data_IF_477552872040
#
_entry.id   IF_477552872040
#
_cell.length_a   1.000
_cell.length_b   1.000
_cell.length_c   1.000
_cell.angle_alpha   90.00
_cell.angle_beta   90.00
_cell.angle_gamma   90.00
#
_symmetry.space_group_name_H-M   'P 1'
#
loop_
_entity.id
_entity.type
_entity.pdbx_description
1 polymer ?
#
# COMPACT_ATOMS: atom_id res chain seq x y z
N UNK A 1 19.16 15.59 -25.95
CA UNK A 1 18.39 16.95 -26.77
C UNK A 1 16.69 15.64 -26.80
N UNK A 2 15.70 15.86 -25.76
CA UNK A 2 14.29 15.26 -26.15
C UNK A 2 13.97 14.53 -27.05
N UNK A 3 14.10 13.33 -27.45
CA UNK A 3 13.94 12.78 -28.86
C UNK A 3 12.55 12.46 -29.72
N UNK A 4 11.94 13.15 -28.88
CA UNK A 4 10.40 12.95 -29.23
C UNK A 4 9.53 14.09 -29.22
N UNK A 5 10.31 15.45 -28.61
CA UNK A 5 9.84 17.30 -28.55
C UNK A 5 10.03 17.78 -29.41
N UNK A 6 8.89 18.15 -29.86
CA UNK A 6 8.81 18.95 -31.54
C UNK A 6 8.48 20.44 -31.35
N UNK A 7 8.39 20.62 -29.91
CA UNK A 7 8.32 22.29 -29.55
C UNK A 7 7.37 22.78 -28.11
N UNK A 8 6.70 24.06 -28.40
CA UNK A 8 6.22 24.09 -26.88
C UNK A 8 5.19 25.56 -27.65
N UNK A 9 3.60 25.18 -27.71
CA UNK A 9 2.87 25.73 -27.97
C UNK A 9 1.36 26.55 -26.96
N UNK A 10 0.97 27.08 -27.37
CA UNK A 10 -0.39 27.35 -26.44
C UNK A 10 -1.82 26.59 -27.14
N UNK A 11 -2.56 25.96 -26.83
CA UNK A 11 -3.58 25.40 -26.96
C UNK A 11 -5.01 25.36 -25.95
N UNK A 12 -6.31 25.88 -26.27
CA UNK A 12 -6.71 25.58 -25.27
C UNK A 12 -7.61 25.12 -24.68
N UNK A 13 -7.71 24.82 -23.27
CA UNK A 13 -8.07 23.87 -22.31
C UNK A 13 -9.39 22.52 -22.63
N UNK A 14 -10.20 22.94 -23.27
CA UNK A 14 -11.68 22.34 -23.85
C UNK A 14 -10.65 21.32 -25.19
N UNK A 15 -9.70 21.55 -26.20
CA UNK A 15 -8.89 20.76 -27.08
C UNK A 15 -8.04 19.82 -26.04
N UNK A 16 -8.09 19.83 -24.65
CA UNK A 16 -6.98 18.44 -24.54
C UNK A 16 -8.06 17.27 -23.39
N UNK A 17 -7.33 16.74 -23.84
CA UNK A 17 -8.27 14.80 -23.25
C UNK A 17 -7.14 13.85 -22.28
N UNK A 18 -7.66 13.73 -21.10
CA UNK A 18 -6.85 12.51 -20.71
C UNK A 18 -7.39 11.24 -20.72
N UNK A 19 -6.99 10.35 -21.83
CA UNK A 19 -7.30 8.50 -21.60
C UNK A 19 -6.54 7.88 -20.32
N UNK A 20 -7.15 7.41 -20.00
CA UNK A 20 -6.19 6.89 -18.86
C UNK A 20 -5.42 7.69 -18.12
N UNK A 21 -5.16 7.11 -16.59
CA UNK A 21 -3.92 7.30 -15.69
C UNK A 21 -4.58 7.84 -14.24
N UNK A 22 -4.20 8.31 -13.23
CA UNK A 22 -4.69 8.97 -12.38
C UNK A 22 -6.02 10.14 -12.30
N UNK A 23 -7.25 9.62 -11.55
CA UNK A 23 -8.23 10.36 -11.58
C UNK A 23 -7.74 11.75 -11.27
N UNK A 24 -8.61 12.43 -10.84
CA UNK A 24 -8.94 13.79 -10.19
C UNK A 24 -8.96 13.33 -8.64
N UNK A 25 -7.64 14.51 -8.49
CA UNK A 25 -7.33 13.89 -6.59
C UNK A 25 -8.04 15.11 -6.05
N UNK A 26 -9.55 15.37 -6.01
CA UNK A 26 -9.71 17.11 -5.49
C UNK A 26 -8.68 17.90 -4.27
N UNK A 27 -7.92 17.31 -3.51
CA UNK A 27 -7.41 17.88 -2.53
C UNK A 27 -5.99 18.76 -3.32
N UNK A 28 -5.62 17.46 -4.55
CA UNK A 28 -4.61 17.91 -4.79
C UNK A 28 -4.46 19.55 -6.16
N UNK A 29 -6.26 19.10 -6.18
CA UNK A 29 -6.83 20.68 -6.97
C UNK A 29 -7.06 21.65 -6.58
N UNK A 30 -7.87 21.47 -5.22
CA UNK A 30 -7.61 22.76 -4.46
C UNK A 30 -6.27 23.26 -3.81
N UNK A 31 -5.43 22.45 -3.71
CA UNK A 31 -3.92 23.35 -3.73
C UNK A 31 -3.88 23.86 -5.06
N UNK A 32 -3.65 23.57 -6.12
CA UNK A 32 -3.19 23.90 -7.49
C UNK A 32 -4.03 25.15 -7.53
N UNK A 33 -5.47 25.17 -7.37
CA UNK A 33 -6.61 26.24 -7.77
C UNK A 33 -5.76 27.66 -6.56
N UNK A 34 -5.63 26.95 -5.54
CA UNK A 34 -5.04 28.32 -4.33
C UNK A 34 -3.92 28.90 -4.99
N UNK A 35 -3.14 28.19 -5.69
CA UNK A 35 -1.70 28.43 -5.73
C UNK A 35 -1.98 29.60 -7.66
N UNK A 36 -2.76 29.02 -8.43
CA UNK A 36 -3.20 29.67 -9.17
C UNK A 36 -3.68 30.81 -9.20
N UNK A 37 -4.83 30.95 -8.22
CA UNK A 37 -5.68 32.72 -7.79
C UNK A 37 -4.16 33.14 -6.98
N UNK A 38 -2.95 33.02 -6.58
CA UNK A 38 -2.45 33.68 -6.13
C UNK A 38 -1.20 34.45 -7.23
N UNK A 39 -0.75 33.09 -8.39
CA UNK A 39 -0.02 33.68 -9.50
C UNK A 39 -0.27 32.46 -10.14
N UNK A 40 -0.64 32.28 -11.65
CA UNK A 40 -1.13 31.85 -12.62
C UNK A 40 -0.19 32.45 -13.68
N UNK A 41 0.78 31.20 -14.10
CA UNK A 41 1.98 31.43 -15.15
C UNK A 41 1.82 30.32 -16.54
N UNK A 42 0.85 30.69 -17.16
CA UNK A 42 0.62 28.93 -17.99
C UNK A 42 1.87 28.85 -18.79
N UNK A 43 3.23 29.62 -19.46
CA UNK A 43 3.84 29.78 -20.34
C UNK A 43 5.46 29.39 -19.03
N UNK A 44 5.17 29.35 -17.22
CA UNK A 44 6.32 28.58 -16.79
C UNK A 44 5.86 27.34 -16.65
N UNK A 45 7.44 26.65 -17.19
CA UNK A 45 7.69 24.76 -17.56
C UNK A 45 7.12 24.22 -16.43
N UNK A 46 7.02 24.89 -15.38
CA UNK A 46 6.32 23.75 -14.11
C UNK A 46 4.82 24.08 -14.45
N UNK A 47 4.04 24.45 -15.63
CA UNK A 47 2.68 24.54 -15.53
C UNK A 47 2.27 23.63 -17.13
N UNK A 48 3.00 24.38 -17.83
CA UNK A 48 3.39 23.51 -19.20
C UNK A 48 2.72 21.85 -19.10
N UNK A 49 1.81 21.52 -19.77
CA UNK A 49 1.07 20.21 -20.42
C UNK A 49 1.63 19.54 -20.94
N UNK A 50 2.15 18.23 -20.85
CA UNK A 50 2.84 17.50 -22.06
C UNK A 50 1.42 16.80 -22.77
N UNK A 51 1.50 17.32 -24.14
CA UNK A 51 0.97 16.67 -25.16
C UNK A 51 1.26 16.05 -26.33
N UNK A 52 0.38 14.51 -26.30
CA UNK A 52 1.13 13.69 -27.27
C UNK A 52 0.20 13.69 -28.67
N UNK A 53 0.95 13.52 -29.69
CA UNK A 53 0.06 13.62 -30.94
C UNK A 53 0.82 12.64 -32.15
N UNK A 54 0.09 11.82 -32.97
CA UNK A 54 0.80 10.75 -34.06
C UNK A 54 1.53 11.98 -35.05
N UNK A 55 2.23 11.26 -35.69
CA UNK A 55 2.94 12.31 -37.21
C UNK A 55 1.81 12.97 -38.22
N UNK A 56 0.62 12.20 -38.39
CA UNK A 56 -0.80 12.32 -38.79
C UNK A 56 -1.59 14.04 -38.44
N UNK A 57 -1.51 13.98 -37.06
CA UNK A 57 -2.56 14.50 -36.03
C UNK A 57 -1.72 15.93 -35.82
N UNK A 58 0.00 15.69 -36.16
CA UNK A 58 1.02 16.71 -36.02
C UNK A 58 0.49 17.49 -37.45
N UNK A 59 0.85 16.93 -38.85
CA UNK A 59 0.73 17.46 -40.10
C UNK A 59 -0.69 18.13 -39.67
N UNK A 60 -1.65 17.44 -39.94
CA UNK A 60 -3.27 18.19 -39.23
C UNK A 60 -3.02 19.59 -38.71
N UNK A 61 -2.62 19.56 -37.26
CA UNK A 61 -2.15 20.73 -36.55
C UNK A 61 -1.67 21.40 -37.06
N UNK A 62 -0.21 21.50 -38.32
CA UNK A 62 0.20 22.15 -38.87
C UNK A 62 -0.52 23.41 -39.49
N UNK A 63 -1.11 22.39 -40.22
CA UNK A 63 -2.06 22.81 -41.64
C UNK A 63 -3.01 23.57 -41.68
N UNK A 64 -4.11 22.91 -40.43
CA UNK A 64 -5.07 23.75 -39.94
C UNK A 64 -4.65 25.16 -39.04
N UNK A 65 -3.29 25.33 -38.54
CA UNK A 65 -3.04 26.34 -37.31
C UNK A 65 -2.18 27.34 -38.58
N UNK A 66 -2.06 26.88 -39.58
CA UNK A 66 -1.27 27.69 -40.68
C UNK A 66 0.31 28.07 -40.04
N UNK A 67 0.89 27.43 -39.36
CA UNK A 67 2.13 27.10 -38.85
C UNK A 67 3.39 26.55 -39.58
N UNK A 68 4.54 26.45 -39.62
CA UNK A 68 5.06 25.68 -40.04
C UNK A 68 5.70 25.02 -38.94
N UNK A 69 6.68 23.13 -39.44
CA UNK A 69 7.27 22.59 -38.64
C UNK A 69 8.78 23.56 -37.78
N UNK A 70 9.09 24.49 -38.58
CA UNK A 70 10.53 25.04 -38.33
C UNK A 70 9.90 26.28 -37.10
N UNK A 71 9.09 26.83 -37.40
CA UNK A 71 8.53 27.88 -35.69
C UNK A 71 7.81 26.75 -34.62
N UNK A 72 7.39 25.60 -35.09
CA UNK A 72 7.34 24.83 -33.58
C UNK A 72 8.75 24.08 -33.45
N UNK A 73 9.72 24.10 -33.77
CA UNK A 73 11.08 23.55 -33.06
C UNK A 73 11.48 24.95 -32.55
N UNK A 74 11.09 26.18 -33.38
CA UNK A 74 12.02 27.23 -32.65
C UNK A 74 11.33 27.95 -31.83
N UNK A 75 10.38 27.50 -30.94
CA UNK A 75 8.86 27.90 -30.17
C UNK A 75 9.54 27.59 -28.72
N UNK A 76 10.59 26.96 -28.30
CA UNK A 76 11.57 26.66 -27.54
C UNK A 76 11.63 27.65 -26.09
N UNK A 77 11.39 28.82 -26.57
CA UNK A 77 11.63 29.83 -25.65
C UNK A 77 9.98 30.93 -26.06
N UNK A 78 9.52 31.76 -25.46
CA UNK A 78 8.36 32.42 -25.63
C UNK A 78 8.84 33.37 -26.31
N UNK A 79 7.45 34.01 -27.71
CA UNK A 79 6.22 33.99 -27.16
C UNK A 79 6.08 32.48 -28.25
N UNK A 80 4.76 31.56 -27.33
CA UNK A 80 4.71 30.40 -27.45
C UNK A 80 3.31 30.43 -29.00
N UNK A 81 3.61 29.88 -30.36
CA UNK A 81 2.68 29.88 -30.98
C UNK A 81 1.34 29.21 -30.85
N UNK A 82 0.04 30.37 -30.97
CA UNK A 82 -1.23 29.42 -30.72
C UNK A 82 -1.71 28.47 -31.71
N UNK A 83 -1.83 27.47 -31.71
CA UNK A 83 -2.31 26.37 -32.73
C UNK A 83 -4.06 26.01 -32.08
N UNK A 84 -4.69 25.76 -32.82
CA UNK A 84 -5.96 25.26 -32.89
C UNK A 84 -6.28 23.83 -34.10
N UNK A 85 -6.34 22.81 -33.05
CA UNK A 85 -6.83 21.08 -33.13
C UNK A 85 -7.70 21.04 -34.18
N UNK A 86 -8.42 20.13 -34.79
CA UNK A 86 -8.93 19.60 -35.78
C UNK A 86 -10.16 18.73 -34.33
N UNK A 87 -9.30 17.76 -33.63
CA UNK A 87 -9.94 17.55 -32.28
C UNK A 87 -8.63 17.75 -31.05
N UNK A 88 -9.88 17.18 -29.89
CA UNK A 88 -8.74 17.25 -28.69
C UNK A 88 -7.81 16.28 -28.72
N UNK A 89 -6.74 17.04 -28.01
CA UNK A 89 -5.38 16.07 -27.57
C UNK A 89 -4.83 15.57 -27.05
N UNK A 90 -4.29 14.04 -27.10
CA UNK A 90 -4.70 13.26 -26.03
C UNK A 90 -3.21 13.78 -24.94
N UNK A 91 -3.39 14.21 -23.66
CA UNK A 91 -2.17 14.61 -22.74
C UNK A 91 -1.76 13.42 -21.72
N UNK A 92 -0.54 13.10 -21.55
CA UNK A 92 0.10 11.80 -20.85
C UNK A 92 0.30 12.46 -19.39
N UNK A 93 0.17 13.63 -18.69
CA UNK A 93 0.25 13.82 -17.50
C UNK A 93 -0.47 15.29 -17.25
N UNK A 94 -0.66 16.17 -16.46
CA UNK A 94 -1.16 17.27 -15.70
C UNK A 94 -2.61 17.60 -15.50
N UNK A 95 -3.04 16.15 -15.60
CA UNK A 95 -4.64 16.42 -15.17
C UNK A 95 -4.76 17.12 -14.23
N UNK A 96 -4.63 17.38 -12.57
CA UNK A 96 -4.43 18.24 -11.70
C UNK A 96 -4.58 19.66 -12.26
N UNK A 97 -3.74 20.16 -12.79
CA UNK A 97 -3.42 21.49 -13.76
C UNK A 97 -4.68 21.74 -14.95
N UNK A 98 -4.68 20.90 -15.14
CA UNK A 98 -6.12 20.72 -16.33
C UNK A 98 -7.01 21.39 -15.41
N UNK A 99 -7.50 20.76 -14.37
CA UNK A 99 -8.79 20.47 -13.60
C UNK A 99 -8.66 22.05 -12.91
N UNK A 100 -7.71 22.68 -12.16
CA UNK A 100 -7.68 23.73 -11.61
C UNK A 100 -7.35 24.44 -11.89
N UNK A 101 -6.64 24.69 -13.47
CA UNK A 101 -7.04 25.79 -14.55
C UNK A 101 -8.35 26.24 -15.19
N UNK A 102 -9.29 25.19 -15.71
CA UNK A 102 -10.29 24.89 -15.87
C UNK A 102 -11.10 25.79 -15.02
N UNK A 103 -11.03 25.27 -13.52
CA UNK A 103 -11.69 25.85 -12.46
C UNK A 103 -11.38 27.41 -12.08
N UNK A 104 -10.22 28.08 -12.49
CA UNK A 104 -10.19 29.37 -12.80
C UNK A 104 -10.79 30.12 -13.49
N UNK A 105 -10.38 29.70 -14.67
CA UNK A 105 -10.56 30.61 -15.66
C UNK A 105 -10.78 30.02 -17.39
N UNK A 106 -11.78 29.21 -16.76
CA UNK A 106 -12.70 28.06 -17.91
C UNK A 106 -12.13 27.60 -18.32
N UNK A 107 -12.72 26.85 -19.65
CA UNK A 107 -12.52 26.21 -20.81
C UNK A 107 -11.68 26.38 -21.93
N UNK A 108 -11.80 27.91 -22.25
CA UNK A 108 -11.60 29.07 -23.05
C UNK A 108 -10.15 29.14 -23.42
N UNK A 109 -9.80 29.40 -22.00
CA UNK A 109 -8.12 29.66 -21.37
C UNK A 109 -7.17 29.03 -22.16
N UNK A 110 -6.29 29.63 -22.85
CA UNK A 110 -5.02 28.94 -23.57
C UNK A 110 -3.75 29.16 -22.72
N UNK A 111 -3.44 27.61 -22.97
CA UNK A 111 -2.55 27.16 -21.85
C UNK A 111 -1.36 26.59 -22.49
N UNK A 112 -0.19 26.81 -22.24
CA UNK A 112 0.61 26.53 -22.46
C UNK A 112 1.18 24.56 -22.49
N UNK A 113 1.43 24.03 -23.63
CA UNK A 113 1.65 22.67 -24.02
C UNK A 113 3.20 22.44 -24.82
N UNK A 114 3.87 21.11 -24.44
CA UNK A 114 4.99 20.65 -25.27
C UNK A 114 4.05 19.17 -25.96
N UNK A 115 4.44 19.57 -27.21
CA UNK A 115 4.23 18.48 -27.90
C UNK A 115 5.26 18.06 -28.30
N UNK A 116 4.79 16.54 -27.94
CA UNK A 116 5.56 15.44 -28.32
C UNK A 116 4.58 13.98 -29.56
N UNK A 117 5.90 13.98 -30.65
CA UNK A 117 5.43 13.41 -31.89
C UNK A 117 5.85 11.90 -31.50
N UNK A 118 4.87 11.17 -31.64
CA UNK A 118 5.26 9.93 -31.04
C UNK A 118 4.70 9.10 -32.44
N UNK A 119 5.60 7.85 -33.15
CA UNK A 119 5.12 6.95 -34.26
C UNK A 119 4.34 5.84 -33.66
N UNK A 120 3.42 5.09 -33.99
CA UNK A 120 3.05 3.89 -34.03
C UNK A 120 4.39 2.98 -33.66
N UNK A 121 4.12 2.09 -32.61
CA UNK A 121 4.70 1.52 -31.93
C UNK A 121 6.15 1.68 -31.13
N UNK A 122 6.19 2.93 -30.92
CA UNK A 122 7.08 3.36 -29.25
C UNK A 122 6.65 3.41 -28.20
N UNK A 123 7.35 3.21 -27.26
CA UNK A 123 7.16 2.67 -26.05
C UNK A 123 6.68 4.53 -25.63
N UNK A 124 5.35 4.92 -25.17
CA UNK A 124 5.02 5.64 -24.47
C UNK A 124 5.36 5.60 -22.89
N UNK A 125 5.81 4.60 -22.21
CA UNK A 125 6.25 4.73 -21.14
C UNK A 125 7.31 4.98 -20.84
N UNK A 126 8.49 5.16 -21.90
CA UNK A 126 9.78 5.92 -22.01
C UNK A 126 9.64 7.47 -22.24
N UNK A 127 8.58 7.51 -22.68
CA UNK A 127 8.35 9.53 -22.40
C UNK A 127 7.30 9.83 -21.57
N UNK A 128 6.42 9.02 -21.12
CA UNK A 128 6.00 9.01 -19.86
C UNK A 128 6.73 9.52 -18.45
N UNK A 129 8.25 8.26 -18.45
CA UNK A 129 9.51 8.38 -17.45
C UNK A 129 9.76 9.48 -17.64
N UNK A 130 10.51 10.32 -18.65
CA UNK A 130 11.53 10.75 -19.25
C UNK A 130 10.49 12.38 -18.70
N UNK A 131 9.02 12.10 -18.97
CA UNK A 131 8.25 13.68 -18.09
C UNK A 131 8.07 13.63 -17.37
N UNK A 132 7.90 12.93 -16.61
CA UNK A 132 7.63 12.82 -15.22
C UNK A 132 9.08 13.02 -14.31
N UNK A 133 10.04 12.72 -14.87
CA UNK A 133 11.42 12.61 -14.60
C UNK A 133 11.86 14.48 -14.61
N UNK A 134 11.11 14.66 -16.05
CA UNK A 134 11.92 16.31 -15.78
C UNK A 134 10.64 17.26 -15.08
N UNK A 135 9.49 17.33 -15.17
CA UNK A 135 8.56 17.80 -14.50
C UNK A 135 8.17 17.88 -12.89
N UNK A 136 9.08 16.76 -12.29
CA UNK A 136 8.71 16.14 -11.27
C UNK A 136 8.58 17.05 -9.57
N UNK A 137 8.36 18.39 -9.77
CA UNK A 137 8.30 19.30 -8.56
C UNK A 137 7.28 19.54 -8.11
N UNK A 138 5.80 18.73 -9.01
CA UNK A 138 4.89 19.53 -8.61
C UNK A 138 3.53 18.66 -7.68
N UNK A 139 4.08 17.51 -7.15
CA UNK A 139 3.56 16.63 -6.95
C UNK A 139 4.47 15.97 -6.00
N UNK A 140 4.97 15.56 -5.11
CA UNK A 140 6.03 14.20 -4.55
C UNK A 140 5.30 13.11 -4.79
N UNK A 141 5.79 12.44 -5.49
CA UNK A 141 5.63 10.64 -5.88
C UNK A 141 5.08 10.00 -4.16
N UNK A 142 4.39 8.95 -4.68
CA UNK A 142 4.40 8.55 -3.35
C UNK A 142 5.23 7.11 -3.32
N UNK A 143 5.42 7.09 -2.04
CA UNK A 143 6.60 6.31 -1.83
C UNK A 143 7.06 5.18 -2.66
N UNK A 144 5.99 4.36 -2.92
CA UNK A 144 6.49 3.58 -3.55
C UNK A 144 6.72 3.18 -4.88
N UNK A 145 6.67 4.31 -5.66
CA UNK A 145 7.07 4.86 -6.96
C UNK A 145 8.28 4.96 -6.98
N UNK A 146 9.03 5.76 -5.97
CA UNK A 146 10.15 5.96 -5.50
C UNK A 146 10.87 4.87 -5.39
N UNK A 147 10.45 4.77 -4.43
CA UNK A 147 11.27 2.77 -3.98
C UNK A 147 11.46 1.87 -4.98
N UNK A 148 10.50 1.24 -6.32
CA UNK A 148 10.63 0.91 -7.75
C UNK A 148 11.54 1.51 -8.21
N UNK A 149 11.70 2.83 -8.22
CA UNK A 149 12.72 3.52 -9.38
C UNK A 149 13.77 3.23 -8.79
N UNK A 150 14.02 3.80 -7.39
CA UNK A 150 15.62 3.13 -6.96
C UNK A 150 16.10 2.09 -6.82
N UNK A 151 15.26 0.73 -7.15
CA UNK A 151 15.73 -0.17 -7.25
C UNK A 151 16.04 -1.06 -8.36
N UNK A 152 14.84 -0.35 -9.68
CA UNK A 152 15.39 -0.21 -10.94
C UNK A 152 16.45 0.03 -11.33
N UNK A 153 16.85 1.26 -10.93
CA UNK A 153 18.24 2.19 -11.33
C UNK A 153 19.41 1.16 -10.41
N UNK A 154 19.26 0.69 -9.04
CA UNK A 154 20.12 -0.25 -8.25
C UNK A 154 20.77 -1.18 -9.15
N UNK A 155 19.64 -2.11 -9.67
CA UNK A 155 19.48 -3.50 -10.73
C UNK A 155 20.02 -3.14 -11.54
N UNK A 156 20.13 -1.89 -12.77
CA UNK A 156 20.36 -1.85 -13.78
C UNK A 156 21.90 -1.02 -13.68
N UNK A 157 22.55 -0.82 -12.98
CA UNK A 157 24.20 -0.62 -12.39
C UNK A 157 24.13 1.07 -12.81
N UNK A 158 22.83 1.97 -12.44
CA UNK A 158 22.92 3.38 -12.40
C UNK A 158 22.85 4.10 -10.90
N UNK A 159 23.80 3.60 -10.33
CA UNK A 159 23.84 4.76 -8.90
C UNK A 159 23.51 5.81 -8.93
N UNK A 160 23.87 6.53 -9.99
CA UNK A 160 23.86 8.33 -9.98
C UNK A 160 22.22 8.56 -9.97
N UNK A 161 21.81 7.55 -10.55
CA UNK A 161 19.91 7.77 -11.13
C UNK A 161 19.28 7.74 -10.26
N UNK A 162 19.69 6.08 -9.48
CA UNK A 162 18.97 5.64 -8.23
C UNK A 162 19.36 6.75 -6.91
N UNK A 163 20.39 7.33 -6.78
CA UNK A 163 20.51 8.81 -6.01
C UNK A 163 19.72 9.44 -6.35
N UNK A 164 19.58 9.99 -7.37
CA UNK A 164 18.49 10.92 -7.71
C UNK A 164 16.99 10.90 -7.38
N UNK A 165 16.92 9.26 -7.47
CA UNK A 165 15.08 9.21 -7.01
C UNK A 165 15.67 9.47 -5.18
N UNK A 166 16.44 8.81 -4.48
CA UNK A 166 16.10 8.73 -3.25
C UNK A 166 16.61 10.42 -2.40
N UNK A 167 16.91 11.44 -3.56
CA UNK A 167 16.89 12.83 -3.28
C UNK A 167 15.87 13.21 -2.86
N UNK A 168 14.72 12.53 -3.52
CA UNK A 168 13.18 13.11 -3.49
C UNK A 168 12.66 13.20 -2.63
N UNK A 169 13.37 12.24 -1.58
CA UNK A 169 12.35 11.55 -0.39
C UNK A 169 12.80 12.73 1.14
N UNK A 170 12.01 12.68 1.61
CA UNK A 170 12.19 13.58 3.30
C UNK A 170 13.01 13.10 3.90
N UNK A 171 14.40 13.62 4.76
CA UNK A 171 15.09 12.90 5.77
C UNK A 171 14.65 11.57 6.47
N UNK A 172 13.17 11.47 7.05
CA UNK A 172 12.61 10.31 7.65
C UNK A 172 12.56 9.29 6.35
N UNK A 173 12.01 9.57 5.51
CA UNK A 173 11.82 8.62 4.45
C UNK A 173 13.17 7.99 3.92
N UNK A 174 13.94 8.93 3.45
CA UNK A 174 15.56 7.91 3.17
C UNK A 174 16.31 7.76 4.39
N UNK A 175 15.88 7.47 5.59
CA UNK A 175 16.10 6.86 7.07
C UNK A 175 15.61 5.43 6.69
N UNK A 176 14.21 5.69 6.20
CA UNK A 176 13.73 4.40 6.18
C UNK A 176 13.50 3.47 5.05
N UNK A 177 13.86 3.79 4.09
CA UNK A 177 14.26 3.37 2.93
C UNK A 177 15.91 2.81 2.83
N UNK A 178 16.50 3.25 3.87
CA UNK A 178 17.70 2.47 4.09
C UNK A 178 17.50 1.54 5.26
N UNK A 179 16.60 1.90 5.63
CA UNK A 179 16.45 0.43 6.75
C UNK A 179 16.15 -0.93 6.19
N UNK A 180 15.02 -0.38 4.94
CA UNK A 180 14.50 -1.63 4.09
C UNK A 180 15.98 -2.68 3.52
N UNK A 181 16.61 -1.09 2.75
CA UNK A 181 17.67 -1.83 2.28
C UNK A 181 18.66 -2.89 3.00
N UNK A 182 18.96 -2.19 4.39
CA UNK A 182 20.11 -2.94 5.10
C UNK A 182 19.48 -4.59 5.73
N UNK A 183 17.98 -4.88 5.71
CA UNK A 183 17.60 -5.95 6.09
C UNK A 183 16.94 -7.19 4.62
N UNK A 184 18.22 -7.56 4.35
CA UNK A 184 18.12 -9.02 2.79
C UNK A 184 16.13 -9.67 2.82
N UNK A 185 15.51 -9.99 4.37
CA UNK A 185 14.35 -10.40 3.91
C UNK A 185 13.80 -9.65 3.85
N UNK A 186 13.62 -8.48 3.99
CA UNK A 186 12.36 -7.62 4.08
C UNK A 186 12.55 -7.21 2.50
N UNK A 187 13.67 -6.58 2.68
CA UNK A 187 13.92 -6.36 0.54
C UNK A 187 13.51 -7.16 -0.27
N UNK A 188 13.84 -8.52 0.10
CA UNK A 188 13.52 -9.53 -0.95
C UNK A 188 11.58 -9.55 -0.90
N UNK A 189 11.66 -9.75 0.00
CA UNK A 189 9.68 -9.85 -0.12
C UNK A 189 9.45 -8.76 -0.67
N UNK A 190 9.66 -7.55 -0.44
CA UNK A 190 9.00 -5.53 -1.39
C UNK A 190 9.66 -6.07 -2.81
N UNK A 191 10.94 -6.79 -3.34
CA UNK A 191 11.44 -7.02 -4.22
C UNK A 191 10.35 -7.82 -5.50
N UNK A 192 9.91 -9.19 -4.47
CA UNK A 192 8.77 -10.02 -4.86
C UNK A 192 7.64 -9.08 -5.32
N UNK A 193 6.80 -8.30 -4.70
CA UNK A 193 5.56 -7.34 -4.90
C UNK A 193 5.76 -6.77 -6.03
N UNK A 194 7.18 -6.31 -6.62
CA UNK A 194 7.32 -5.27 -7.69
C UNK A 194 6.75 -5.35 -8.83
N UNK A 195 6.07 -6.76 -9.33
CA UNK A 195 5.55 -7.55 -10.22
C UNK A 195 3.88 -6.46 -10.56
N UNK A 196 3.73 -5.94 -9.25
CA UNK A 196 1.92 -5.47 -9.33
C UNK A 196 2.20 -3.94 -9.11
N UNK A 197 2.03 -3.05 -10.43
CA UNK A 197 2.39 -1.69 -10.22
C UNK A 197 1.13 -1.35 -9.02
N UNK A 198 -0.06 -1.94 -9.24
CA UNK A 198 -0.97 -1.51 -8.45
C UNK A 198 -0.66 -1.44 -7.10
N UNK A 199 -0.13 -2.00 -6.08
CA UNK A 199 0.02 -2.14 -4.81
C UNK A 199 1.05 -1.45 -4.06
N UNK A 200 1.59 -0.82 -4.79
CA UNK A 200 2.74 0.62 -4.62
C UNK A 200 2.15 1.83 -3.94
N UNK A 201 1.14 2.00 -4.86
CA UNK A 201 0.19 3.12 -4.89
C UNK A 201 -0.02 3.12 -2.16
N UNK A 202 -0.09 1.91 -1.97
CA UNK A 202 -0.45 1.71 -0.59
C UNK A 202 0.94 1.88 -0.16
N UNK A 203 1.99 2.13 -0.04
CA UNK A 203 3.71 1.80 0.48
C UNK A 203 3.75 3.45 0.67
N UNK A 204 4.06 3.50 2.60
CA UNK A 204 3.99 4.34 2.98
C UNK A 204 5.42 4.81 3.55
N UNK A 205 6.52 4.94 3.58
CA UNK A 205 7.88 5.06 4.02
C UNK A 205 7.86 5.59 5.48
N UNK A 206 6.81 6.93 5.36
CA UNK A 206 7.15 7.61 6.40
C UNK A 206 6.66 6.31 7.54
N UNK A 207 5.80 5.47 7.96
CA UNK A 207 5.66 4.48 8.55
C UNK A 207 6.23 3.15 9.01
N UNK A 208 7.26 2.59 7.63
CA UNK A 208 7.95 2.06 7.95
C UNK A 208 9.20 1.90 8.79
N UNK A 209 10.04 2.57 9.03
CA UNK A 209 10.97 3.11 10.64
C UNK A 209 10.04 2.59 11.43
N UNK A 210 8.76 3.34 12.44
CA UNK A 210 7.92 2.90 13.23
C UNK A 210 8.17 1.07 13.58
N UNK A 211 7.44 0.64 11.76
CA UNK A 211 7.38 -0.72 12.09
C UNK A 211 8.54 -1.73 12.19
N UNK A 212 9.83 -1.58 11.70
CA UNK A 212 11.15 -2.38 12.00
C UNK A 212 11.31 -1.79 13.07
N UNK A 213 11.02 -0.30 13.86
CA UNK A 213 11.39 -0.43 15.45
C UNK A 213 10.23 -1.12 16.41
N UNK A 214 9.80 -2.01 15.72
CA UNK A 214 8.51 -2.74 16.78
C UNK A 214 9.14 -3.89 17.16
N UNK A 215 10.39 -4.55 16.22
CA UNK A 215 10.87 -5.52 16.34
C UNK A 215 9.54 -6.74 16.13
N UNK A 216 9.05 -6.78 15.36
CA UNK A 216 8.01 -7.80 14.87
C UNK A 216 7.76 -8.03 13.16
N UNK A 217 9.77 -8.81 13.23
CA UNK A 217 10.18 -8.94 11.93
C UNK A 217 8.96 -10.52 11.28
N UNK A 218 8.81 -11.25 11.90
CA UNK A 218 8.52 -12.30 11.06
C UNK A 218 6.46 -12.14 10.99
N UNK A 219 6.25 -11.49 11.82
CA UNK A 219 4.43 -11.07 11.35
C UNK A 219 4.75 -10.00 10.35
N UNK A 220 5.55 -9.24 9.99
CA UNK A 220 5.77 -8.23 9.13
C UNK A 220 6.06 -9.39 7.90
N UNK A 221 6.92 -10.30 8.01
CA UNK A 221 7.15 -10.67 6.88
C UNK A 221 6.16 -11.64 6.10
N UNK A 222 5.35 -12.08 7.28
CA UNK A 222 4.67 -13.46 7.11
C UNK A 222 2.84 -12.81 6.08
N UNK A 223 2.95 -11.41 7.16
CA UNK A 223 2.25 -10.33 6.20
C UNK A 223 2.29 -10.24 4.74
N UNK A 224 3.48 -9.80 4.40
CA UNK A 224 4.23 -9.53 3.18
C UNK A 224 4.46 -10.85 2.05
N UNK A 225 4.49 -11.63 2.30
CA UNK A 225 4.44 -12.89 1.76
C UNK A 225 2.73 -13.41 1.49
N UNK A 226 2.08 -13.24 2.60
CA UNK A 226 0.67 -13.65 2.42
C UNK A 226 0.36 -12.70 1.34
N UNK A 227 0.60 -11.11 0.79
CA UNK A 227 0.39 -10.19 0.35
C UNK A 227 0.82 -10.90 -1.59
N UNK A 228 2.27 -11.68 -1.37
CA UNK A 228 2.68 -11.79 -2.71
C UNK A 228 1.65 -13.41 -3.05
N UNK A 229 1.16 -13.89 -1.79
CA UNK A 229 0.87 -15.69 -2.32
C UNK A 229 -0.82 -14.94 -2.72
N UNK A 230 -1.70 -14.11 -2.16
CA UNK A 230 -2.69 -13.87 -2.65
C UNK A 230 -3.06 -13.43 -4.02
N UNK A 231 -2.07 -12.14 -4.09
CA UNK A 231 -2.03 -11.73 -5.24
C UNK A 231 -1.60 -12.51 -6.32
N UNK A 232 -0.24 -13.31 -6.19
CA UNK A 232 -0.40 -14.60 -7.22
C UNK A 232 -1.06 -15.24 -7.57
N UNK A 233 -2.52 -15.90 -6.81
CA UNK A 233 -3.51 -16.84 -7.17
C UNK A 233 -4.30 -15.31 -7.85
N UNK A 234 -5.32 -14.67 -7.51
CA UNK A 234 -5.62 -13.44 -8.31
C UNK A 234 -5.51 -13.41 -9.74
N UNK A 235 -4.17 -13.21 -10.11
CA UNK A 235 -3.11 -12.81 -11.39
C UNK A 235 -2.79 -14.32 -11.88
N UNK A 236 -3.41 -15.28 -11.30
CA UNK A 236 -2.78 -16.92 -12.03
C UNK A 236 -1.47 -16.77 -12.33
N UNK A 237 -0.37 -16.12 -11.62
CA UNK A 237 0.77 -16.42 -11.78
C UNK A 237 1.36 -15.74 -13.03
N UNK A 238 0.53 -15.12 -14.05
CA UNK A 238 0.67 -14.43 -14.99
C UNK A 238 1.31 -12.86 -15.36
N UNK A 239 2.67 -12.84 -15.80
CA UNK A 239 3.48 -11.67 -15.56
C UNK A 239 2.38 -10.86 -16.15
N UNK A 240 1.42 -10.78 -17.09
CA UNK A 240 0.98 -9.72 -18.39
C UNK A 240 -0.11 -9.12 -17.35
N UNK A 241 -0.72 -9.99 -16.34
CA UNK A 241 -2.08 -9.56 -15.38
C UNK A 241 -1.03 -9.44 -14.52
N UNK A 242 -0.09 -9.60 -14.18
CA UNK A 242 0.41 -8.62 -12.92
C UNK A 242 1.02 -7.38 -13.09
N UNK A 243 1.62 -7.30 -14.41
CA UNK A 243 1.65 -5.75 -14.45
C UNK A 243 0.51 -5.04 -15.10
N UNK A 244 -1.01 -5.71 -15.81
CA UNK A 244 -1.62 -5.19 -16.04
C UNK A 244 -2.84 -4.80 -14.83
N UNK A 245 -2.34 -4.99 -13.32
CA UNK A 245 -3.11 -4.70 -12.05
C UNK A 245 -2.50 -3.35 -12.15
N UNK A 246 -3.63 -2.38 -12.09
CA UNK A 246 -3.51 -1.60 -11.37
C UNK A 246 -3.85 -0.50 -10.73
N UNK A 247 -3.57 0.74 -9.64
CA UNK A 247 -4.13 1.36 -8.53
C UNK A 247 -5.83 0.91 -8.30
N UNK A 248 -6.51 1.46 -9.22
CA UNK A 248 -7.73 1.02 -9.22
C UNK A 248 -8.34 -0.37 -8.91
N UNK A 249 -7.85 -1.35 -9.91
CA UNK A 249 -8.08 -2.52 -9.57
C UNK A 249 -7.78 -3.48 -8.08
N UNK A 250 -6.50 -2.38 -7.49
CA UNK A 250 -6.18 -3.04 -6.66
C UNK A 250 -6.76 -2.28 -5.28
N UNK A 251 -7.42 -1.14 -5.66
CA UNK A 251 -8.04 -0.31 -4.23
C UNK A 251 -9.45 -0.86 -4.18
N UNK A 252 -9.99 -1.15 -5.47
CA UNK A 252 -11.14 -1.95 -5.80
C UNK A 252 -11.35 -3.34 -5.41
N UNK A 253 -10.62 -4.12 -5.17
CA UNK A 253 -10.71 -5.49 -4.15
C UNK A 253 -10.10 -5.39 -3.43
N UNK A 254 -8.68 -4.63 -2.11
CA UNK A 254 -8.20 -4.72 -0.83
C UNK A 254 -9.52 -4.91 -0.13
N UNK A 255 -9.05 -5.45 0.85
CA UNK A 255 -9.87 -5.89 2.06
C UNK A 255 -11.80 -6.43 1.28
N UNK A 256 -11.78 -6.95 0.33
CA UNK A 256 -13.31 -8.00 0.29
C UNK A 256 -12.58 -9.51 0.51
N UNK A 257 -13.27 -10.44 0.58
CA UNK A 257 -13.18 -11.27 0.83
C UNK A 257 -14.56 -12.63 0.08
N UNK A 258 -14.43 -12.23 -1.40
CA UNK A 258 -15.46 -12.90 -2.71
C UNK A 258 -15.97 -14.12 -1.87
N UNK A 259 -15.29 -15.02 -1.73
CA UNK A 259 -15.53 -16.66 -1.29
C UNK A 259 -16.13 -16.96 -0.14
N UNK A 260 -15.94 -15.70 0.58
CA UNK A 260 -16.48 -15.40 2.30
C UNK A 260 -17.88 -14.67 2.40
N UNK A 261 -17.77 -13.91 1.76
CA UNK A 261 -18.95 -12.70 1.49
C UNK A 261 -19.77 -12.77 0.43
N UNK A 262 -20.82 -13.21 0.29
CA UNK A 262 -22.09 -12.69 -1.14
C UNK A 262 -22.07 -11.27 -1.46
N UNK A 263 -21.97 -10.47 -0.94
CA UNK A 263 -22.12 -9.14 -1.17
C UNK A 263 -20.42 -8.76 -2.01
N UNK A 264 -19.60 -9.26 -1.69
CA UNK A 264 -17.90 -9.04 -2.35
C UNK A 264 -17.90 -9.79 -3.28
N UNK A 265 -18.77 -11.15 -3.36
CA UNK A 265 -18.85 -11.83 -4.49
C UNK A 265 -19.63 -11.29 -5.64
N UNK A 266 -20.85 -10.38 -5.60
CA UNK A 266 -21.19 -9.88 -6.20
C UNK A 266 -20.59 -8.24 -6.86
N UNK A 267 -19.94 -7.98 -5.83
CA UNK A 267 -18.78 -6.32 -6.39
C UNK A 267 -18.09 -6.98 -7.39
N UNK A 268 -17.36 -8.29 -7.05
CA UNK A 268 -16.03 -8.42 -7.79
C UNK A 268 -16.94 -9.00 -9.21
N UNK A 269 -18.28 -9.78 -9.16
CA UNK A 269 -18.43 -9.79 -10.88
C UNK A 269 -19.47 -8.25 -11.44
N UNK A 270 -19.78 -7.52 -10.70
CA UNK A 270 -20.55 -6.26 -11.14
C UNK A 270 -18.89 -5.33 -11.81
N UNK A 271 -18.26 -5.76 -11.27
CA UNK A 271 -16.70 -4.77 -11.42
C UNK A 271 -15.79 -5.43 -12.81
N UNK A 272 -15.78 -6.93 -12.64
CA UNK A 272 -15.42 -7.25 -13.66
C UNK A 272 -16.00 -7.26 -14.92
N UNK A 273 -17.63 -7.25 -15.30
CA UNK A 273 -18.53 -7.36 -15.90
C UNK A 273 -18.72 -5.45 -17.17
N UNK A 274 -18.12 -5.01 -15.98
CA UNK A 274 -18.07 -3.46 -15.99
C UNK A 274 -16.41 -2.85 -16.97
N UNK A 275 -15.56 -3.96 -16.82
CA UNK A 275 -14.59 -3.66 -17.10
C UNK A 275 -13.63 -2.29 -16.43
N UNK A 276 -13.78 -2.56 -15.30
CA UNK A 276 -13.60 -1.72 -14.00
C UNK A 276 -12.04 -2.51 -13.59
N UNK A 277 -12.21 -3.57 -13.21
CA UNK A 277 -11.22 -4.85 -12.91
C UNK A 277 -10.32 -5.03 -14.20
N UNK A 278 -8.92 -4.84 -14.43
CA UNK A 278 -7.85 -5.17 -14.97
C UNK A 278 -8.31 -4.86 -16.65
N UNK A 279 -8.53 -3.41 -16.60
CA UNK A 279 -8.97 -2.92 -17.96
C UNK A 279 -7.92 -2.67 -18.55
N UNK A 280 -6.62 -2.73 -18.41
CA UNK A 280 -6.01 -3.40 -19.83
C UNK A 280 -5.81 -4.57 -20.64
N UNK A 281 -6.88 -5.86 -19.81
CA UNK A 281 -6.96 -7.11 -20.58
C UNK A 281 -8.19 -7.19 -20.82
N UNK A 282 -8.28 -7.19 -22.59
CA UNK A 282 -9.47 -7.54 -23.24
C UNK A 282 -10.22 -8.82 -23.07
N UNK A 283 -9.31 -10.08 -23.39
CA UNK A 283 -9.13 -11.60 -23.82
C UNK A 283 -10.73 -11.91 -22.91
N UNK A 284 -11.54 -12.05 -23.02
CA UNK A 284 -12.82 -12.53 -22.61
C UNK A 284 -12.35 -13.84 -21.72
N UNK A 285 -11.41 -14.80 -22.50
CA UNK A 285 -11.13 -15.93 -21.69
C UNK A 285 -10.68 -16.09 -20.91
N UNK A 286 -9.49 -15.17 -20.17
CA UNK A 286 -8.54 -14.75 -19.54
C UNK A 286 -9.82 -14.02 -18.23
N UNK A 287 -10.28 -13.03 -18.43
CA UNK A 287 -11.40 -12.54 -17.98
C UNK A 287 -12.12 -13.22 -17.17
N UNK A 288 -12.57 -14.43 -17.68
CA UNK A 288 -13.48 -15.48 -17.15
C UNK A 288 -12.50 -16.24 -15.73
N UNK A 289 -11.25 -16.65 -16.18
CA UNK A 289 -10.56 -17.49 -15.13
C UNK A 289 -9.89 -16.21 -13.87
N UNK A 290 -9.85 -15.17 -14.87
CA UNK A 290 -9.38 -14.28 -13.19
C UNK A 290 -10.83 -13.56 -12.62
N UNK A 291 -11.73 -13.83 -12.95
CA UNK A 291 -13.09 -13.42 -12.25
C UNK A 291 -13.55 -14.90 -11.29
N UNK A 292 -13.09 -15.98 -11.59
CA UNK A 292 -13.15 -17.32 -11.32
C UNK A 292 -11.93 -17.12 -10.11
N UNK A 293 -11.02 -16.89 -10.13
CA UNK A 293 -10.27 -16.99 -9.20
C UNK A 293 -10.07 -15.52 -8.51
N UNK A 294 -10.51 -14.72 -8.56
CA UNK A 294 -10.98 -14.03 -7.36
C UNK A 294 -12.32 -14.65 -6.39
N UNK A 295 -13.25 -14.72 -6.93
CA UNK A 295 -14.49 -15.71 -6.76
C UNK A 295 -14.60 -16.70 -5.36
N UNK A 296 -12.77 -17.40 -5.69
CA UNK A 296 -12.32 -18.49 -4.43
C UNK A 296 -11.50 -17.66 -3.03
N UNK A 297 -11.08 -16.71 -3.50
CA UNK A 297 -10.02 -15.97 -2.14
C UNK A 297 -11.35 -15.94 -1.03
N UNK A 298 -11.30 -16.69 0.24
CA UNK A 298 -11.76 -16.97 1.15
C UNK A 298 -11.22 -15.64 2.03
N UNK A 299 -10.16 -15.52 1.66
CA UNK A 299 -9.76 -14.46 2.65
C UNK A 299 -9.77 -12.86 2.69
N UNK A 300 -9.53 -11.84 3.37
CA UNK A 300 -9.34 -10.45 3.06
C UNK A 300 -8.17 -10.26 2.29
N UNK A 301 -8.71 -9.89 0.61
CA UNK A 301 -7.34 -9.33 0.03
C UNK A 301 -6.73 -8.75 0.31
N UNK A 302 -5.14 -9.12 0.63
CA UNK A 302 -4.40 -8.03 1.23
C UNK A 302 -3.75 -6.73 0.55
N UNK A 303 -3.03 -5.96 1.05
CA UNK A 303 -2.25 -4.56 0.12
C UNK A 303 -1.05 -3.77 0.82
N UNK A 304 -0.62 -3.42 0.21
CA UNK A 304 0.42 -2.68 1.32
C UNK A 304 -0.20 -1.78 1.94
N UNK A 305 -1.59 -1.19 1.79
CA UNK A 305 -2.45 -0.07 2.66
C UNK A 305 -2.67 -0.88 3.84
N UNK A 306 -3.30 -2.13 3.33
CA UNK A 306 -4.19 -3.03 4.43
C UNK A 306 -2.81 -3.21 5.49
N UNK A 307 -1.76 -3.27 5.05
CA UNK A 307 -0.51 -3.74 5.70
C UNK A 307 -0.12 -2.83 7.21
N UNK A 308 0.16 -1.68 6.27
CA UNK A 308 0.22 -0.48 7.43
C UNK A 308 -0.95 -0.51 8.23
N UNK A 309 -2.12 -0.61 8.07
CA UNK A 309 -3.05 -0.59 8.70
C UNK A 309 -3.30 -1.72 10.22
N UNK A 310 -2.99 -2.72 9.72
CA UNK A 310 -2.53 -4.26 10.75
C UNK A 310 -1.61 -4.21 11.24
N UNK A 311 -0.11 -3.55 10.71
CA UNK A 311 1.02 -3.40 11.85
C UNK A 311 0.48 -2.41 12.86
N UNK A 312 -0.36 -0.93 12.58
CA UNK A 312 -0.18 -0.40 14.03
C UNK A 312 -1.50 -1.27 14.70
N UNK A 313 -2.31 -2.34 14.36
CA UNK A 313 -2.88 -2.61 15.49
C UNK A 313 -2.20 -4.04 15.91
N UNK A 314 -1.41 -4.23 15.01
CA UNK A 314 -0.34 -5.40 15.76
C UNK A 314 0.34 -4.99 16.76
N UNK A 315 1.27 -3.17 16.52
CA UNK A 315 2.11 -2.66 17.68
C UNK A 315 1.49 -2.75 19.00
N UNK A 316 0.32 -2.43 19.16
CA UNK A 316 -0.60 -2.48 20.65
C UNK A 316 -0.17 -3.99 21.14
N UNK A 317 -0.13 -4.81 20.75
CA UNK A 317 -0.05 -6.18 21.27
C UNK A 317 1.69 -6.77 21.41
N UNK A 318 2.26 -6.30 20.48
CA UNK A 318 3.64 -6.53 20.69
C UNK A 318 4.63 -5.41 21.80
N UNK A 319 4.05 -3.91 21.66
CA UNK A 319 4.40 -3.44 22.38
C UNK A 319 4.08 -3.93 24.13
N UNK A 320 2.96 -4.25 24.41
CA UNK A 320 2.43 -4.79 25.56
C UNK A 320 2.90 -6.12 26.20
N UNK A 321 3.48 -6.92 25.15
CA UNK A 321 4.19 -7.84 25.57
C UNK A 321 5.83 -7.75 25.60
N UNK A 322 6.49 -6.74 25.20
CA UNK A 322 7.65 -6.12 24.89
C UNK A 322 7.47 -5.76 26.23
N UNK A 323 7.13 -4.55 27.22
CA UNK A 323 6.99 -3.80 28.29
C UNK A 323 6.57 -4.68 29.27
N UNK A 324 5.59 -6.04 29.33
CA UNK A 324 5.59 -6.60 30.36
C UNK A 324 6.12 -7.86 30.65
N UNK A 325 6.39 -8.69 29.79
CA UNK A 325 7.46 -9.95 29.55
C UNK A 325 8.33 -9.96 29.22
N UNK A 326 9.48 -9.20 28.23
CA UNK A 326 10.49 -9.18 27.70
C UNK A 326 11.74 -8.18 29.11
N UNK A 327 12.62 -9.22 29.15
CA UNK A 327 13.60 -8.64 29.88
C UNK A 327 14.37 -7.47 28.72
N UNK A 328 15.00 -7.98 27.70
CA UNK A 328 15.66 -7.65 27.02
C UNK A 328 15.48 -7.58 25.60
N UNK A 329 15.40 -6.77 24.66
CA UNK A 329 15.53 -7.40 23.01
C UNK A 329 16.76 -7.39 22.65
N UNK A 330 17.41 -6.48 22.64
CA UNK A 330 19.11 -6.79 22.16
C UNK A 330 18.57 -6.12 20.86
N UNK A 331 18.92 -6.88 19.69
CA UNK A 331 18.80 -6.87 17.92
C UNK A 331 18.00 -7.74 17.93
N UNK A 332 16.84 -8.63 18.66
CA UNK A 332 16.33 -9.50 18.14
C UNK A 332 14.66 -9.67 17.93
N UNK A 333 13.78 -10.21 17.36
CA UNK A 333 12.31 -9.75 17.13
C UNK A 333 11.71 -10.37 18.60
N UNK A 334 10.83 -9.58 18.81
CA UNK A 334 9.84 -9.93 20.30
C UNK A 334 9.63 -11.41 20.36
N UNK A 335 9.20 -12.68 18.79
CA UNK A 335 8.55 -13.45 18.74
C UNK A 335 10.40 -14.59 18.77
N UNK A 336 11.43 -14.19 18.44
CA UNK A 336 12.74 -14.63 19.37
C UNK A 336 12.32 -15.50 20.41
N UNK A 337 12.60 -14.12 20.79
CA UNK A 337 12.84 -13.62 22.12
C UNK A 337 11.68 -14.77 23.15
N UNK A 338 10.43 -14.28 22.49
CA UNK A 338 9.68 -15.01 23.21
C UNK A 338 9.78 -16.59 22.97
N UNK A 339 10.16 -16.83 21.78
CA UNK A 339 10.26 -18.46 21.62
C UNK A 339 11.70 -18.88 22.46
N UNK A 340 12.41 -18.11 22.54
CA UNK A 340 13.49 -18.40 23.41
C UNK A 340 13.71 -19.31 24.58
N UNK A 341 12.01 -18.17 25.54
CA UNK A 341 11.93 -18.00 26.73
C UNK A 341 11.03 -18.67 26.91
N UNK A 342 10.32 -19.90 25.60
CA UNK A 342 9.50 -21.22 25.76
C UNK A 342 9.35 -22.33 26.28
N UNK A 343 8.76 -22.66 27.38
CA UNK A 343 9.24 -23.88 27.87
C UNK A 343 7.28 -24.91 27.41
N UNK A 344 7.50 -26.18 27.05
CA UNK A 344 6.04 -26.46 26.74
C UNK A 344 5.34 -27.08 28.44
N UNK A 345 4.61 -26.52 28.42
CA UNK A 345 4.03 -26.44 30.02
C UNK A 345 2.68 -27.91 30.09
N UNK A 346 3.30 -28.95 29.10
CA UNK A 346 2.83 -30.53 29.08
C UNK A 346 1.11 -30.30 28.93
N UNK A 347 0.42 -29.12 29.05
CA UNK A 347 -0.63 -29.37 28.23
C UNK A 347 -0.75 -27.78 28.41
N UNK A 348 -1.64 -28.28 26.33
CA UNK A 348 -1.82 -26.84 25.63
C UNK A 348 -3.03 -26.34 26.15
N UNK A 349 -3.31 -25.17 26.37
CA UNK A 349 -4.82 -24.73 26.45
C UNK A 349 -4.68 -23.61 25.53
N UNK A 350 -5.47 -23.77 24.70
CA UNK A 350 -6.28 -22.75 23.83
C UNK A 350 -7.43 -21.60 24.50
N UNK A 351 -7.47 -20.46 24.71
CA UNK A 351 -8.55 -19.34 24.96
C UNK A 351 -9.43 -19.25 22.99
N UNK A 352 -10.12 -20.19 22.90
CA UNK A 352 -11.27 -19.72 21.49
C UNK A 352 -12.42 -18.68 22.03
N UNK A 353 -13.25 -17.83 22.77
CA UNK A 353 -13.57 -16.66 23.67
C UNK A 353 -13.43 -16.61 25.08
N UNK A 354 -13.33 -15.48 25.44
CA UNK A 354 -12.44 -14.77 26.70
C UNK A 354 -13.09 -15.50 27.68
N UNK A 355 -12.41 -16.01 28.31
CA UNK A 355 -12.27 -17.01 29.74
C UNK A 355 -12.68 -18.66 29.36
N UNK A 356 -12.87 -18.77 28.17
CA UNK A 356 -13.34 -20.15 27.97
C UNK A 356 -11.92 -20.48 27.12
N UNK A 357 -11.82 -21.86 27.81
CA UNK A 357 -10.27 -22.87 27.22
C UNK A 357 -10.67 -23.79 26.62
N UNK A 358 -9.68 -24.64 25.80
CA UNK A 358 -9.50 -25.84 25.55
C UNK A 358 -8.70 -26.58 25.36
N UNK A 359 -8.60 -27.60 25.54
CA UNK A 359 -7.02 -28.07 26.05
C UNK A 359 -6.80 -29.32 24.35
N UNK A 360 -6.08 -28.66 23.72
CA UNK A 360 -5.55 -29.53 22.30
C UNK A 360 -4.06 -30.41 22.20
N UNK A 361 -4.20 -31.23 21.63
CA UNK A 361 -3.33 -32.08 21.34
C UNK A 361 -1.93 -32.01 21.55
N UNK A 362 -0.89 -32.49 21.71
CA UNK A 362 0.10 -31.93 22.49
C UNK A 362 1.08 -32.47 21.01
N UNK A 363 0.78 -32.73 19.76
CA UNK A 363 1.73 -31.90 18.46
C UNK A 363 1.14 -30.89 18.20
N UNK A 364 0.06 -30.36 18.27
CA UNK A 364 -0.28 -28.96 18.09
C UNK A 364 0.68 -27.95 18.87
N UNK A 365 0.95 -28.27 20.23
CA UNK A 365 1.59 -27.67 21.04
C UNK A 365 2.59 -26.97 20.64
N UNK A 366 2.80 -25.69 20.25
CA UNK A 366 4.29 -24.76 19.12
C UNK A 366 3.96 -23.26 20.17
N UNK A 367 5.66 -22.91 20.27
CA UNK A 367 5.65 -21.71 20.88
C UNK A 367 4.77 -20.54 20.00
N UNK A 368 4.35 -21.17 18.87
CA UNK A 368 4.48 -20.28 17.58
C UNK A 368 2.62 -19.93 18.28
N UNK A 369 1.82 -21.17 18.45
CA UNK A 369 0.66 -20.96 18.85
C UNK A 369 0.69 -20.33 20.26
N UNK A 370 1.17 -20.89 21.26
CA UNK A 370 1.20 -19.76 22.38
C UNK A 370 1.48 -18.48 22.55
N UNK A 371 2.38 -18.11 21.50
CA UNK A 371 2.56 -16.76 21.61
C UNK A 371 1.72 -15.63 20.79
N UNK A 372 0.45 -16.36 19.96
CA UNK A 372 -0.61 -15.97 19.31
C UNK A 372 -1.71 -16.28 20.51
N UNK A 373 -1.56 -16.90 21.23
CA UNK A 373 -2.61 -16.41 22.49
C UNK A 373 -2.32 -15.54 23.38
N UNK A 374 -1.14 -15.43 24.03
CA UNK A 374 -0.39 -14.41 24.74
C UNK A 374 -1.13 -13.20 23.47
N UNK A 375 -0.40 -13.16 22.56
CA UNK A 375 -0.56 -11.91 22.01
C UNK A 375 -2.26 -11.08 21.39
N UNK A 376 -3.31 -12.29 21.04
CA UNK A 376 -4.30 -12.21 21.48
C UNK A 376 -4.93 -11.78 22.45
N UNK A 377 -4.61 -12.08 23.56
CA UNK A 377 -4.80 -11.83 24.89
C UNK A 377 -4.22 -10.25 25.14
N UNK A 378 -3.35 -9.90 25.23
CA UNK A 378 -3.08 -8.49 24.74
C UNK A 378 -3.74 -7.86 24.38
N UNK A 379 -3.97 -8.04 23.14
CA UNK A 379 -5.44 -6.91 22.26
C UNK A 379 -6.09 -7.11 23.04
N UNK A 380 -6.73 -8.09 23.56
CA UNK A 380 -8.36 -8.11 24.14
C UNK A 380 -8.48 -7.22 24.96
N UNK A 381 -7.33 -7.52 25.88
CA UNK A 381 -7.25 -6.50 26.83
C UNK A 381 -6.61 -4.88 26.75
N UNK A 382 -6.02 -4.80 25.76
CA UNK A 382 -4.95 -3.66 25.87
C UNK A 382 -5.44 -2.38 26.31
N UNK A 383 -6.59 -1.78 26.44
CA UNK A 383 -7.40 -0.70 27.45
C UNK A 383 -6.78 -0.70 29.60
N UNK A 384 -6.21 -1.73 29.42
CA UNK A 384 -6.74 -2.23 30.94
C UNK A 384 -4.41 -2.58 30.74
N UNK A 385 -4.30 -3.09 29.93
CA UNK A 385 -3.01 -3.35 30.08
C UNK A 385 -1.78 -2.23 29.11
N UNK A 386 -2.23 -1.00 29.11
CA UNK A 386 -1.51 0.08 28.20
C UNK A 386 -2.22 1.21 28.53
N UNK A 387 -1.83 2.70 28.76
CA UNK A 387 -2.01 3.99 28.42
C UNK A 387 -2.73 4.11 27.15
N UNK A 388 -2.67 3.55 26.29
CA UNK A 388 -2.84 3.67 25.07
C UNK A 388 -3.91 3.95 25.01
N UNK A 389 -5.00 4.94 25.05
CA UNK A 389 -6.26 4.88 24.43
C UNK A 389 -7.42 4.39 23.03
N UNK A 390 -8.45 3.49 23.13
CA UNK A 390 -9.27 3.40 21.89
C UNK A 390 -8.93 4.33 20.90
N UNK A 391 -8.75 3.70 19.80
CA UNK A 391 -9.06 4.70 18.39
C UNK A 391 -10.43 4.82 18.84
N UNK A 392 -10.71 6.10 18.55
CA UNK A 392 -12.14 6.71 18.60
C UNK A 392 -12.40 8.25 17.18
N UNK A 393 -13.47 7.77 17.03
CA UNK A 393 -14.07 8.37 15.43
C UNK A 393 -13.94 10.17 15.87
N UNK A 394 -13.74 11.02 14.55
CA UNK A 394 -13.44 12.49 15.00
C UNK A 394 -15.14 12.92 15.77
N UNK A 395 -14.76 13.77 16.61
CA UNK A 395 -16.07 14.24 17.80
C UNK A 395 -16.37 13.51 18.52
N UNK A 396 -15.93 11.82 18.43
CA UNK A 396 -16.49 11.26 19.91
C UNK A 396 -15.80 11.17 21.09
N UNK A 397 -15.92 11.46 22.00
CA UNK A 397 -15.15 11.12 23.51
C UNK A 397 -14.13 9.88 23.76
N UNK A 398 -12.95 10.17 23.55
CA UNK A 398 -12.07 8.89 23.77
C UNK A 398 -12.00 8.43 25.05
N UNK A 399 -12.59 7.26 24.90
CA UNK A 399 -12.66 6.16 26.22
C UNK A 399 -10.94 6.77 27.07
N UNK A 400 -11.13 6.05 28.38
CA UNK A 400 -9.95 6.36 28.66
C UNK A 400 -9.68 5.16 29.07
N UNK A 401 -7.92 4.47 28.93
CA UNK A 401 -7.43 3.40 29.16
C UNK A 401 -6.29 3.77 30.43
N UNK A 402 -6.55 2.91 31.39
CA UNK A 402 -5.81 2.98 32.43
C UNK A 402 -5.15 1.60 32.92
N UNK A 403 -3.62 1.11 32.92
CA UNK A 403 -2.75 0.05 34.05
C UNK A 403 -3.71 -0.32 34.80
N UNK A 404 -4.16 -1.40 34.82
CA UNK A 404 -5.27 -2.23 36.08
C UNK A 404 -4.10 -2.93 36.51
N UNK A 405 -3.85 -3.19 37.38
CA UNK A 405 -3.30 -4.79 38.04
C UNK A 405 -3.74 -5.49 38.03
N UNK A 406 -5.02 -5.92 38.38
CA UNK A 406 -5.77 -6.99 37.93
C UNK A 406 -5.84 -7.93 36.66
N UNK A 407 -5.61 -7.10 35.83
CA UNK A 407 -5.69 -7.32 34.27
C UNK A 407 -4.40 -7.83 34.10
N UNK A 408 -2.77 -6.49 34.38
CA UNK A 408 -1.82 -7.22 34.26
C UNK A 408 -1.37 -8.11 35.09
N UNK A 409 -2.02 -8.88 36.22
CA UNK A 409 -1.82 -9.94 36.97
C UNK A 409 -2.34 -11.57 36.26
N UNK A 410 -3.57 -10.91 35.72
CA UNK A 410 -4.25 -12.09 34.87
C UNK A 410 -3.20 -12.20 33.61
N UNK A 411 -2.76 -10.99 32.80
CA UNK A 411 -2.23 -11.23 31.15
C UNK A 411 -1.03 -12.64 31.89
N UNK A 412 0.08 -11.86 32.54
CA UNK A 412 0.87 -12.49 33.34
C UNK A 412 1.02 -13.74 33.52
N UNK A 413 0.02 -13.85 34.51
CA UNK A 413 -0.61 -15.55 34.63
C UNK A 413 -0.61 -16.46 33.14
N UNK A 414 -1.70 -15.68 32.80
CA UNK A 414 -1.92 -16.33 31.34
C UNK A 414 -0.70 -16.40 30.28
N UNK A 415 0.41 -15.78 30.17
CA UNK A 415 1.66 -16.06 29.32
C UNK A 415 2.65 -17.09 30.06
N UNK A 416 2.41 -16.96 31.51
CA UNK A 416 3.07 -18.34 32.18
C UNK A 416 2.90 -19.51 32.13
N UNK A 417 1.05 -19.58 31.58
CA UNK A 417 0.49 -20.71 31.86
C UNK A 417 0.65 -21.40 29.95
N UNK A 418 0.91 -20.61 29.43
CA UNK A 418 1.30 -20.68 27.93
C UNK A 418 2.45 -21.18 27.93
N UNK A 419 3.73 -21.25 29.07
CA UNK A 419 4.84 -21.56 28.91
C UNK A 419 6.01 -20.81 28.46
N UNK A 420 5.45 -19.22 28.71
CA UNK A 420 6.51 -18.36 28.76
C UNK A 420 7.36 -17.59 29.98
N UNK A 421 8.47 -17.86 30.31
CA UNK A 421 9.22 -17.45 31.64
C UNK A 421 10.08 -16.19 31.24
N UNK A 422 9.93 -15.15 32.32
CA UNK A 422 10.78 -14.33 32.08
C UNK A 422 11.30 -13.81 33.47
N UNK A 423 12.18 -12.83 34.19
CA UNK A 423 13.57 -12.01 35.49
C UNK A 423 11.40 -11.52 35.83
N UNK A 424 11.42 -10.30 34.00
CA UNK A 424 10.61 -9.46 34.36
C UNK A 424 8.99 -9.73 34.44
N UNK A 425 8.52 -10.78 33.66
CA UNK A 425 7.32 -11.50 34.17
C UNK A 425 7.68 -12.06 35.89
N UNK A 426 8.12 -12.60 36.13
CA UNK A 426 7.84 -13.07 37.67
C UNK A 426 7.98 -12.79 38.63
N UNK A 427 9.08 -11.36 38.59
CA UNK A 427 9.06 -10.30 39.46
C UNK A 427 7.89 -9.00 39.49
N UNK A 428 6.98 -8.97 38.22
CA UNK A 428 5.80 -8.71 38.29
C UNK A 428 4.58 -8.99 39.04
N UNK A 429 4.75 -10.80 38.42
CA UNK A 429 3.68 -10.98 39.51
C UNK A 429 3.92 -11.24 41.06
N UNK A 430 5.35 -11.38 41.39
CA UNK A 430 5.32 -11.09 42.90
C UNK A 430 5.10 -10.01 43.80
N UNK A 431 5.26 -8.72 42.52
CA UNK A 431 4.58 -7.67 43.15
C UNK A 431 3.15 -7.14 43.35
N UNK A 432 2.40 -8.15 42.71
CA UNK A 432 1.00 -8.15 42.18
C UNK A 432 0.33 -9.47 43.11
N UNK A 433 0.55 -9.86 43.84
CA UNK A 433 0.17 -11.25 44.84
C UNK A 433 -1.36 -11.00 45.07
N UNK A 434 -1.52 -9.56 45.60
CA UNK A 434 -2.99 -9.37 46.81
C UNK A 434 -3.70 -8.34 45.36
N UNK A 435 -3.32 -8.18 44.08
CA UNK A 435 -4.90 -8.59 42.99
C UNK A 435 -6.03 -9.89 43.10
N UNK A 436 -6.90 -8.93 43.56
CA UNK A 436 -7.87 -9.62 43.20
C UNK A 436 -8.24 -10.33 42.07
N UNK A 437 -8.13 -11.72 41.54
CA UNK A 437 -8.48 -11.96 40.32
C UNK A 437 -9.82 -11.74 39.55
N UNK A 438 -9.64 -11.43 38.40
CA UNK A 438 -10.93 -11.26 37.90
C UNK A 438 -11.42 -13.09 37.38
N UNK A 439 -12.21 -13.14 37.55
CA UNK A 439 -12.54 -14.75 37.08
C UNK A 439 -13.02 -15.35 35.79
N UNK A 440 -12.92 -16.26 35.87
CA UNK A 440 -12.78 -16.88 34.94
C UNK A 440 -13.84 -18.51 34.77
N UNK A 441 -13.93 -18.86 33.65
CA UNK A 441 -14.89 -20.78 33.65
C UNK A 441 -14.00 -21.04 32.52
N UNK A 442 -13.20 -22.24 33.49
CA UNK A 442 -12.95 -22.84 32.61
C UNK A 442 -13.66 -24.16 32.27
N UNK A 443 -14.09 -24.25 30.98
CA UNK A 443 -15.51 -25.31 30.37
C UNK A 443 -14.39 -26.48 29.83
N UNK A 444 -14.72 -27.88 30.39
CA UNK A 444 -14.24 -28.96 30.33
C UNK A 444 -13.85 -29.56 28.73
N UNK A 445 -13.19 -30.69 28.05
CA UNK A 445 -12.28 -30.85 26.96
C UNK A 445 -13.72 -31.40 26.01
N UNK A 446 -13.89 -31.17 24.90
CA UNK A 446 -14.38 -31.84 24.17
C UNK A 446 -13.51 -33.16 23.79
N UNK A 447 -14.41 -33.86 23.59
CA UNK A 447 -13.93 -35.05 22.86
C UNK A 447 -14.41 -34.78 21.26
N UNK A 448 -13.62 -34.44 20.33
CA UNK A 448 -13.63 -34.16 18.82
C UNK A 448 -14.97 -35.42 18.37
N UNK A 449 -16.22 -34.88 18.20
CA UNK A 449 -17.40 -35.44 17.39
C UNK A 449 -16.51 -36.19 16.54
N UNK A 450 -16.21 -37.36 15.87
CA UNK A 450 -15.95 -37.85 14.68
C UNK A 450 -17.32 -37.86 13.81
N UNK A 451 -17.84 -36.87 13.10
CA UNK A 451 -18.79 -37.07 12.15
C UNK A 451 -18.36 -36.49 10.99
N UNK A 452 -17.88 -37.40 10.00
CA UNK A 452 -17.95 -37.21 8.67
C UNK A 452 -17.86 -36.39 7.99
N UNK A 453 -17.43 -35.09 7.92
CA UNK A 453 -16.99 -34.02 7.18
C UNK A 453 -15.89 -34.36 6.63
N UNK A 454 -15.69 -34.85 5.68
CA UNK A 454 -13.88 -34.61 4.88
C UNK A 454 -13.58 -33.12 5.40
N UNK A 455 -12.13 -32.62 5.85
CA UNK A 455 -11.47 -31.32 5.35
C UNK A 455 -10.94 -31.31 3.80
N UNK A 456 -11.05 -30.55 3.58
CA UNK A 456 -10.33 -30.45 1.99
C UNK A 456 -8.94 -30.65 2.79
N UNK A 457 -8.14 -31.99 2.15
CA UNK A 457 -6.29 -32.23 2.47
C UNK A 457 -6.12 -30.55 1.65
N UNK A 458 -5.36 -29.92 1.95
CA UNK A 458 -4.26 -28.84 1.71
C UNK A 458 -3.19 -29.91 0.89
N UNK A 459 -3.17 -29.70 -0.28
CA UNK A 459 -2.12 -29.63 -1.55
C UNK A 459 -1.42 -28.28 -2.08
#
# INVERSE_FOLDING_TARGET
MDEFLVGTCQLQLKDLTFEGGRGPVEAAIEQLTAVFLSSCNPDEKANQIPVVVSPEELYDLITVSGTSMQDLIRSMHAPFPKLQPSKPLRCIHGRQRYEAAKRIEGSEMWWTVRLYCIVAGSDLTRLLYHEVDQHYFQTAPYDGYVFRKVREYDESGEPDKADDWRRRLSKGKKTALRAIETRPEVLEIFDQLRCIPGLWEGLHLGNIERHLALHATEEMLHYLQHTQQVWATITLQDPLVQQATDIATVRALELRAPAASTEDAAAVCRLMSSGALFNRLSDPGLRLRLQESLLHIDVLIPSLRAFHENMRYLSIGVTIIRDLIIDDLNDDSVYAVMQASWQSPGSCLVESSEGVFHQVRDHQHTAELAYYQVLLAALRNFPYLSASPPRCEKGHRKAAASINDAFVAMFLRGAQRHGFRSRKLTEALSRLVDSKGVPRTITGCYKVIRDGGGWPTMR
#
